data_IF_949634659113
#
_entry.id   IF_949634659113
#
_cell.length_a   1.000
_cell.length_b   1.000
_cell.length_c   1.000
_cell.angle_alpha   90.00
_cell.angle_beta   90.00
_cell.angle_gamma   90.00
#
_symmetry.space_group_name_H-M   'P 1'
#
loop_
_entity.id
_entity.type
_entity.pdbx_description
1 polymer ?
#
# COMPACT_ATOMS: atom_id res chain seq x y z
N UNK A 1 6.15 5.63 -9.61
CA UNK A 1 5.45 5.81 -9.95
C UNK A 1 5.25 4.03 -10.71
N UNK A 2 4.33 3.71 -9.76
CA UNK A 2 3.89 1.80 -9.96
C UNK A 2 3.19 1.70 -11.21
N UNK A 3 3.21 2.24 -12.09
CA UNK A 3 2.53 2.27 -13.50
C UNK A 3 3.52 2.75 -14.98
N UNK A 4 4.42 2.16 -15.22
CA UNK A 4 5.65 2.79 -16.61
C UNK A 4 4.61 3.16 -18.39
N UNK A 5 3.56 2.36 -17.66
CA UNK A 5 2.44 2.44 -19.11
C UNK A 5 1.44 3.10 -18.73
N UNK A 6 0.95 3.78 -17.91
CA UNK A 6 -0.03 4.20 -17.70
C UNK A 6 1.01 5.93 -17.57
N UNK A 7 2.16 5.92 -17.24
CA UNK A 7 3.07 7.29 -16.91
C UNK A 7 3.47 7.79 -18.32
N UNK A 8 3.63 6.40 -19.30
CA UNK A 8 4.17 6.52 -20.44
C UNK A 8 2.89 7.59 -21.32
N UNK A 9 1.65 7.03 -21.11
CA UNK A 9 0.61 7.00 -21.75
C UNK A 9 0.11 8.51 -21.52
N UNK A 10 0.46 8.81 -20.01
CA UNK A 10 -0.27 10.26 -19.40
C UNK A 10 0.66 11.34 -19.91
N UNK A 11 1.89 11.28 -20.30
CA UNK A 11 2.91 11.76 -20.74
C UNK A 11 2.38 11.99 -22.15
N UNK A 12 1.83 11.50 -22.53
CA UNK A 12 1.55 11.19 -24.48
C UNK A 12 0.04 12.56 -24.38
N UNK A 13 -1.02 12.11 -23.63
CA UNK A 13 -2.25 11.98 -23.71
C UNK A 13 -2.59 13.01 -22.71
N UNK A 14 -1.88 13.27 -21.45
CA UNK A 14 -2.52 13.84 -20.43
C UNK A 14 -3.58 13.39 -19.77
N UNK A 15 -4.45 14.21 -19.42
CA UNK A 15 -5.94 13.77 -19.17
C UNK A 15 -7.06 13.10 -19.60
N UNK A 16 -6.62 12.90 -20.80
CA UNK A 16 -7.07 12.05 -21.77
C UNK A 16 -6.94 10.59 -21.87
N UNK A 17 -6.08 10.10 -21.10
CA UNK A 17 -5.61 8.53 -20.22
C UNK A 17 -6.81 8.31 -20.03
N UNK A 18 -7.58 6.80 -20.77
CA UNK A 18 -8.44 6.45 -19.47
C UNK A 18 -7.68 5.56 -18.92
N UNK A 19 -7.11 5.68 -17.23
CA UNK A 19 -6.75 4.93 -16.68
C UNK A 19 -7.15 3.45 -16.39
N UNK A 20 -8.31 3.21 -16.66
CA UNK A 20 -8.84 1.59 -16.83
C UNK A 20 -8.20 0.64 -17.86
N UNK A 21 -7.35 1.44 -18.18
CA UNK A 21 -6.67 0.55 -19.68
C UNK A 21 -4.83 0.43 -18.88
N UNK A 22 -5.09 0.32 -17.51
CA UNK A 22 -3.39 0.18 -17.16
C UNK A 22 -3.80 -0.39 -15.27
N UNK A 23 -4.88 -1.05 -15.16
CA UNK A 23 -4.90 -1.56 -14.00
C UNK A 23 -3.93 -2.89 -13.54
N UNK A 24 -3.82 -3.14 -12.35
CA UNK A 24 -2.83 -4.32 -12.21
C UNK A 24 -3.49 -4.68 -10.61
N UNK A 25 -2.66 -6.23 -10.84
CA UNK A 25 -2.49 -6.45 -9.43
C UNK A 25 -1.48 -6.95 -9.05
N UNK A 26 -0.39 -5.84 -8.19
CA UNK A 26 0.77 -6.06 -7.68
C UNK A 26 0.95 -6.88 -6.28
N UNK A 27 1.48 -7.81 -6.51
CA UNK A 27 1.99 -8.93 -5.67
C UNK A 27 3.43 -8.70 -4.95
N UNK A 28 3.48 -8.20 -4.14
CA UNK A 28 5.16 -8.40 -3.20
C UNK A 28 5.14 -9.48 -2.35
N UNK A 29 6.37 -10.58 -2.46
CA UNK A 29 6.32 -11.89 -1.69
C UNK A 29 7.82 -11.67 -1.21
N UNK A 30 7.85 -11.28 0.50
CA UNK A 30 9.65 -11.64 0.76
C UNK A 30 9.25 -12.33 1.95
N UNK A 31 10.43 -13.08 1.95
CA UNK A 31 10.89 -14.79 3.15
C UNK A 31 11.28 -15.91 2.48
N UNK A 32 11.53 -16.67 3.28
CA UNK A 32 12.17 -17.70 3.27
C UNK A 32 11.65 -18.46 1.53
N UNK A 33 10.45 -18.50 1.30
CA UNK A 33 10.16 -19.00 -0.02
C UNK A 33 10.32 -18.12 -1.23
N UNK A 34 11.16 -17.28 -0.85
CA UNK A 34 12.21 -16.29 -1.98
C UNK A 34 11.16 -15.12 -2.34
N UNK A 35 12.15 -14.11 -3.10
CA UNK A 35 10.74 -12.95 -3.54
C UNK A 35 10.45 -12.93 -4.81
N UNK A 36 9.22 -12.36 -4.83
CA UNK A 36 8.29 -11.99 -6.22
C UNK A 36 7.57 -10.49 -6.02
N UNK A 37 7.51 -10.49 -6.94
CA UNK A 37 7.16 -8.96 -7.36
C UNK A 37 6.29 -8.88 -8.53
N UNK A 38 4.80 -8.53 -8.67
CA UNK A 38 4.03 -8.85 -10.09
C UNK A 38 4.18 -7.81 -10.31
N UNK A 39 3.71 -7.18 -11.70
CA UNK A 39 2.79 -6.26 -12.39
C UNK A 39 2.48 -6.39 -13.59
N UNK A 40 1.45 -6.87 -13.66
CA UNK A 40 0.86 -7.29 -15.15
C UNK A 40 -0.37 -6.20 -14.86
N UNK A 41 -0.18 -5.02 -15.91
CA UNK A 41 -0.92 -3.72 -16.85
C UNK A 41 -1.54 -4.82 -17.66
N UNK A 42 -3.17 -4.56 -16.78
CA UNK A 42 -4.41 -4.98 -18.16
C UNK A 42 -5.37 -3.81 -18.54
N UNK A 43 -5.59 -4.16 -19.84
CA UNK A 43 -6.75 -2.87 -20.38
C UNK A 43 -7.93 -3.18 -19.70
N UNK A 44 -9.26 -2.22 -19.96
CA UNK A 44 -10.26 -2.34 -19.49
C UNK A 44 -11.15 -3.33 -19.89
N UNK A 45 -10.69 -4.21 -21.02
CA UNK A 45 -11.58 -5.00 -21.60
C UNK A 45 -11.27 -6.67 -20.54
N UNK A 46 -10.15 -6.39 -19.83
CA UNK A 46 -9.56 -7.45 -18.82
C UNK A 46 -10.50 -6.93 -17.35
N UNK A 47 -10.95 -6.17 -17.37
CA UNK A 47 -11.23 -5.76 -16.04
C UNK A 47 -12.98 -5.49 -15.76
N UNK A 48 -13.29 -6.05 -14.65
CA UNK A 48 -14.72 -5.74 -14.10
C UNK A 48 -15.02 -5.76 -12.57
N UNK A 49 -15.56 -4.56 -12.64
CA UNK A 49 -15.70 -4.26 -10.93
C UNK A 49 -17.14 -4.06 -10.94
N UNK A 50 -17.85 -4.42 -9.53
CA UNK A 50 -19.33 -4.49 -9.05
C UNK A 50 -19.06 -3.90 -7.36
N UNK A 51 -19.98 -4.03 -7.36
CA UNK A 51 -20.14 -3.98 -5.37
C UNK A 51 -19.57 -4.81 -4.89
N UNK A 52 -19.26 -5.80 -5.16
CA UNK A 52 -19.02 -7.34 -4.46
C UNK A 52 -17.61 -7.91 -4.72
N UNK A 53 -17.19 -7.73 -6.02
CA UNK A 53 -16.05 -7.63 -6.80
C UNK A 53 -15.81 -7.04 -7.72
N UNK A 54 -14.03 -7.42 -7.86
CA UNK A 54 -13.20 -6.55 -8.71
C UNK A 54 -12.34 -7.40 -9.30
N UNK A 55 -12.15 -7.67 -10.83
CA UNK A 55 -11.86 -8.89 -11.56
C UNK A 55 -10.73 -7.84 -12.41
N UNK A 56 -9.25 -8.14 -12.24
CA UNK A 56 -8.22 -7.65 -12.75
C UNK A 56 -7.58 -9.30 -13.60
N UNK A 57 -7.58 -9.31 -14.75
CA UNK A 57 -8.00 -10.55 -15.84
C UNK A 57 -8.11 -11.44 -15.34
N UNK A 58 -7.03 -12.73 -14.92
CA UNK A 58 -7.32 -13.73 -14.24
C UNK A 58 -7.40 -13.86 -12.39
N UNK A 59 -7.07 -12.72 -12.08
CA UNK A 59 -6.83 -12.34 -10.56
C UNK A 59 -8.11 -11.99 -10.28
N UNK A 60 -9.39 -11.74 -9.00
CA UNK A 60 -9.96 -11.54 -8.36
C UNK A 60 -9.93 -11.38 -6.71
N UNK A 61 -10.95 -10.17 -6.66
CA UNK A 61 -11.18 -9.87 -5.09
C UNK A 61 -12.25 -9.54 -4.98
N UNK A 62 -12.77 -10.10 -4.14
CA UNK A 62 -14.36 -10.95 -3.37
C UNK A 62 -14.66 -10.96 -2.07
N UNK A 63 -15.93 -10.08 -1.38
CA UNK A 63 -16.19 -10.02 0.14
C UNK A 63 -16.58 -11.47 0.02
N UNK A 64 -16.34 -12.29 1.06
CA UNK A 64 -17.08 -13.43 1.06
C UNK A 64 -17.30 -13.73 2.47
N UNK A 65 -18.82 -13.40 3.38
CA UNK A 65 -19.35 -13.34 4.67
C UNK A 65 -18.64 -12.20 5.47
N UNK A 66 -17.37 -12.92 6.31
CA UNK A 66 -16.61 -12.19 6.77
C UNK A 66 -15.21 -11.81 6.82
N UNK A 67 -14.91 -11.76 5.53
CA UNK A 67 -13.50 -11.71 4.66
C UNK A 67 -13.07 -11.27 3.28
N UNK A 68 -12.54 -10.89 3.03
CA UNK A 68 -12.14 -10.10 1.53
C UNK A 68 -11.17 -11.14 1.15
N UNK A 69 -11.31 -12.23 -0.09
CA UNK A 69 -11.28 -13.16 -0.38
C UNK A 69 -10.21 -12.25 -1.70
N UNK A 70 -8.80 -12.87 -2.04
CA UNK A 70 -8.11 -11.94 -3.03
C UNK A 70 -7.84 -13.52 -3.79
N UNK A 71 -8.29 -14.05 -4.95
CA UNK A 71 -7.60 -15.02 -5.88
C UNK A 71 -6.12 -14.50 -6.85
N UNK A 72 -4.77 -14.83 -6.56
CA UNK A 72 -3.61 -14.30 -7.08
C UNK A 72 -3.74 -15.48 -8.31
N UNK A 73 -3.27 -14.81 -9.65
CA UNK A 73 -3.16 -15.63 -10.84
C UNK A 73 -2.41 -14.61 -11.64
N UNK A 74 -0.95 -14.73 -11.06
CA UNK A 74 0.30 -13.84 -12.03
C UNK A 74 1.12 -14.38 -12.06
N UNK A 75 2.13 -13.60 -12.53
CA UNK A 75 3.66 -13.64 -13.26
C UNK A 75 4.40 -12.44 -12.27
N UNK A 76 5.67 -13.01 -11.96
CA UNK A 76 6.35 -12.32 -11.29
C UNK A 76 7.63 -12.03 -12.60
N UNK A 77 8.08 -10.25 -11.76
CA UNK A 77 9.13 -9.44 -12.39
C UNK A 77 10.25 -9.11 -12.19
N UNK A 78 11.35 -9.19 -12.77
CA UNK A 78 11.23 -9.21 -14.15
C UNK A 78 12.15 -10.20 -14.48
N UNK A 79 12.10 -11.81 -13.43
CA UNK A 79 12.27 -12.94 -13.65
C UNK A 79 10.63 -13.54 -13.79
N UNK A 80 10.56 -13.99 -14.73
CA UNK A 80 9.05 -14.71 -14.97
C UNK A 80 8.44 -16.15 -14.28
N UNK A 81 8.01 -16.21 -13.08
CA UNK A 81 7.84 -16.92 -12.13
C UNK A 81 6.62 -16.78 -11.71
N UNK A 82 5.68 -18.01 -11.77
CA UNK A 82 3.93 -18.02 -11.51
C UNK A 82 3.81 -17.49 -10.02
N UNK A 83 2.81 -16.59 -9.57
CA UNK A 83 2.76 -16.50 -8.69
C UNK A 83 1.57 -16.71 -8.24
N UNK A 84 0.75 -17.62 -7.85
CA UNK A 84 -0.59 -18.37 -7.81
C UNK A 84 -1.05 -18.32 -6.19
N UNK A 85 -2.59 -18.47 -5.63
CA UNK A 85 -2.38 -18.88 -4.25
C UNK A 85 -3.99 -17.84 -4.27
N UNK A 86 -4.03 -17.74 -2.73
CA UNK A 86 -5.39 -16.86 -2.34
C UNK A 86 -4.91 -16.67 -1.09
N UNK A 87 -5.80 -14.85 -0.85
CA UNK A 87 -5.00 -14.65 0.69
C UNK A 87 -6.51 -13.95 0.78
N UNK A 88 -6.81 -14.84 2.20
CA UNK A 88 -8.18 -13.77 2.96
C UNK A 88 -7.50 -12.85 4.12
N UNK A 89 -8.48 -12.13 4.13
CA UNK A 89 -8.24 -10.71 5.04
C UNK A 89 -9.23 -11.05 5.92
N UNK A 90 -9.41 -11.09 7.21
CA UNK A 90 -10.55 -11.03 7.74
C UNK A 90 -10.40 -9.60 8.43
N UNK A 91 -11.40 -8.71 8.66
CA UNK A 91 -11.49 -7.44 9.34
C UNK A 91 -11.86 -7.58 10.91
N UNK A 92 -11.15 -7.05 11.63
CA UNK A 92 -11.80 -7.18 13.35
C UNK A 92 -12.69 -6.47 13.24
N UNK A 93 -12.96 -4.99 12.76
CA UNK A 93 -13.71 -3.98 12.04
C UNK A 93 -13.79 -3.12 10.88
N UNK A 94 -14.70 -2.69 10.27
CA UNK A 94 -14.70 -2.12 8.79
C UNK A 94 -14.40 -0.57 9.67
N UNK A 95 -12.99 0.25 8.68
CA UNK A 95 -13.38 1.54 9.12
C UNK A 95 -14.15 2.58 7.89
N UNK A 96 -14.55 3.81 8.58
CA UNK A 96 -14.88 4.33 7.60
C UNK A 96 -14.24 5.84 7.34
N UNK A 97 -12.91 5.89 8.10
CA UNK A 97 -12.10 6.69 8.48
C UNK A 97 -11.64 7.22 6.91
N UNK A 98 -11.62 9.03 6.68
CA UNK A 98 -11.36 9.01 5.54
C UNK A 98 -10.77 10.67 5.86
N UNK A 99 -9.84 10.64 4.68
CA UNK A 99 -8.44 12.48 5.10
C UNK A 99 -7.97 12.62 3.58
N UNK A 100 -8.13 13.52 4.01
CA UNK A 100 -8.04 14.80 2.55
C UNK A 100 -5.92 14.96 2.76
N UNK A 101 -5.54 13.89 1.64
CA UNK A 101 -4.01 14.70 1.49
C UNK A 101 -3.51 15.34 1.04
N UNK A 102 -4.15 16.46 0.21
CA UNK A 102 -3.95 17.79 -0.58
C UNK A 102 -5.15 19.02 0.48
N UNK A 103 -5.18 20.41 -0.30
CA UNK A 103 -5.72 21.27 0.30
C UNK A 103 -7.24 21.06 -0.30
N UNK A 104 -7.44 20.49 -1.10
CA UNK A 104 -8.22 20.62 -2.53
C UNK A 104 -9.27 19.29 -2.10
N UNK A 105 -8.82 18.38 -1.43
CA UNK A 105 -9.35 17.14 -0.97
C UNK A 105 -9.70 16.41 -2.54
N UNK A 106 -8.42 16.75 -3.82
CA UNK A 106 -8.77 15.72 -4.96
C UNK A 106 -7.68 14.35 -4.24
N UNK A 107 -7.03 14.28 -3.32
CA UNK A 107 -6.21 12.71 -3.09
C UNK A 107 -6.67 12.45 -1.41
N UNK A 108 -7.16 11.06 -1.28
CA UNK A 108 -7.94 10.77 0.10
C UNK A 108 -7.77 9.61 0.23
N UNK A 109 -7.55 8.95 1.60
CA UNK A 109 -6.63 7.93 1.96
C UNK A 109 -7.78 7.63 3.06
N UNK A 110 -8.08 6.86 3.43
CA UNK A 110 -8.75 5.93 4.26
C UNK A 110 -8.39 4.14 4.41
N UNK A 111 -8.21 3.98 5.57
CA UNK A 111 -8.21 2.55 6.07
C UNK A 111 -9.62 2.02 5.86
N UNK A 112 -9.32 0.55 5.09
CA UNK A 112 -10.82 0.02 4.94
C UNK A 112 -11.14 -0.93 6.07
N UNK A 113 -9.76 -1.42 6.69
CA UNK A 113 -9.33 -3.00 7.91
C UNK A 113 -8.33 -2.79 8.38
N UNK A 114 -8.11 -1.05 9.34
CA UNK A 114 -6.80 -1.00 10.02
C UNK A 114 -6.22 -2.11 10.95
N UNK A 115 -7.31 -3.07 11.55
CA UNK A 115 -6.82 -4.25 12.30
C UNK A 115 -7.43 -5.25 11.61
N UNK A 116 -6.86 -6.29 10.79
CA UNK A 116 -6.74 -7.33 10.27
C UNK A 116 -6.38 -8.53 10.40
N UNK A 117 -6.10 -9.76 10.53
CA UNK A 117 -5.90 -11.12 10.24
C UNK A 117 -5.99 -11.38 9.01
N UNK A 118 -4.62 -12.27 8.49
CA UNK A 118 -4.31 -12.83 7.39
C UNK A 118 -4.71 -13.97 7.24
N UNK A 119 -5.15 -15.05 6.32
CA UNK A 119 -4.35 -16.15 5.95
C UNK A 119 -4.09 -16.29 4.66
N UNK A 120 -2.75 -16.60 4.29
CA UNK A 120 -1.99 -16.81 2.88
C UNK A 120 -1.77 -18.71 2.49
N UNK A 121 -1.96 -18.61 1.19
CA UNK A 121 -1.85 -20.25 1.28
C UNK A 121 -1.68 -19.96 -0.55
N UNK A 122 -0.58 -20.16 -0.80
CA UNK A 122 0.64 -19.78 -1.98
C UNK A 122 0.28 -21.31 -3.05
N UNK A 123 0.07 -21.50 -3.68
CA UNK A 123 0.37 -22.92 -4.57
C UNK A 123 1.57 -22.54 -5.34
N UNK A 124 2.11 -21.21 -5.64
CA UNK A 124 3.28 -20.73 -5.83
C UNK A 124 3.73 -19.44 -5.34
N UNK A 125 4.71 -19.68 -4.58
CA UNK A 125 5.88 -20.31 -4.41
C UNK A 125 5.73 -21.75 -3.13
N UNK A 126 4.35 -21.81 -3.38
CA UNK A 126 4.23 -22.83 -2.48
C UNK A 126 4.68 -22.66 -1.04
N UNK A 127 3.82 -21.64 -0.53
CA UNK A 127 4.23 -21.06 1.08
C UNK A 127 2.79 -20.52 1.61
N UNK A 128 2.38 -21.07 3.08
CA UNK A 128 1.15 -20.99 3.56
C UNK A 128 1.53 -20.34 5.15
N UNK A 129 0.56 -18.94 5.78
CA UNK A 129 1.44 -18.52 6.50
C UNK A 129 -0.61 -17.77 7.36
N UNK A 130 -0.45 -17.61 8.44
CA UNK A 130 -1.50 -16.20 8.99
C UNK A 130 -0.25 -15.87 9.77
N UNK A 131 -1.00 -14.56 9.85
CA UNK A 131 -0.68 -13.13 10.89
C UNK A 131 -1.91 -12.20 10.76
N UNK A 132 -0.85 -10.83 11.13
CA UNK A 132 -1.42 -10.02 11.15
C UNK A 132 -1.79 -9.34 9.96
N UNK A 133 -2.43 -8.40 9.05
CA UNK A 133 -3.12 -7.39 8.20
C UNK A 133 -3.40 -6.39 8.29
N UNK A 134 -3.49 -5.13 7.35
CA UNK A 134 -4.27 -4.24 7.28
C UNK A 134 -4.02 -3.80 5.89
N UNK A 135 -5.88 -3.19 5.74
CA UNK A 135 -6.19 -2.86 4.37
C UNK A 135 -6.71 -1.61 4.55
N UNK A 136 -6.12 -0.83 3.41
CA UNK A 136 -6.70 0.39 3.11
C UNK A 136 -6.87 0.65 1.50
N UNK A 137 -7.29 2.08 1.03
CA UNK A 137 -7.44 2.51 -0.06
C UNK A 137 -6.97 3.76 -0.16
N UNK A 138 -6.51 4.40 -1.00
CA UNK A 138 -5.98 5.74 -1.62
C UNK A 138 -7.17 5.91 -3.16
N UNK A 139 -7.60 6.97 -3.27
CA UNK A 139 -8.39 7.58 -4.36
C UNK A 139 -7.77 8.89 -4.98
N UNK A 140 -8.04 8.99 -5.51
CA UNK A 140 -7.88 10.57 -6.35
C UNK A 140 -8.04 10.45 -7.57
N UNK A 141 -8.42 12.71 -7.58
CA UNK A 141 -9.24 12.69 -8.83
C UNK A 141 -8.25 13.49 -10.30
N UNK A 142 -7.11 13.23 -9.82
CA UNK A 142 -6.27 14.12 -10.66
C UNK A 142 -5.14 12.40 -10.80
N UNK A 143 -3.90 12.38 -11.32
CA UNK A 143 -2.61 11.96 -10.92
C UNK A 143 -1.96 12.07 -9.62
N UNK A 144 -1.70 11.21 -8.60
CA UNK A 144 -0.29 11.47 -7.60
C UNK A 144 -0.01 12.06 -8.12
N UNK A 145 1.03 12.08 -9.39
CA UNK A 145 2.91 12.77 -9.76
C UNK A 145 2.37 14.60 -9.97
N UNK A 146 1.09 14.92 -9.82
CA UNK A 146 1.04 16.30 -10.14
C UNK A 146 1.38 16.75 -8.83
N UNK A 147 0.40 16.79 -7.36
CA UNK A 147 0.21 17.49 -6.24
C UNK A 147 1.91 16.74 -5.17
N UNK A 148 1.94 15.36 -5.56
CA UNK A 148 2.96 15.17 -4.42
C UNK A 148 4.37 15.12 -4.93
N UNK A 149 5.18 15.73 -3.94
CA UNK A 149 6.39 15.79 -4.10
C UNK A 149 7.62 14.45 -3.37
N UNK A 150 7.02 14.17 -2.09
CA UNK A 150 7.44 12.88 -1.64
C UNK A 150 6.25 12.57 -0.56
N UNK A 151 5.98 11.10 0.00
CA UNK A 151 5.37 11.19 1.15
C UNK A 151 6.26 9.52 1.70
N UNK A 152 6.00 9.52 2.95
CA UNK A 152 6.04 8.70 3.87
C UNK A 152 4.70 8.39 4.32
N UNK A 153 4.61 6.76 4.61
CA UNK A 153 3.66 5.87 4.90
C UNK A 153 4.55 4.83 6.32
N UNK A 154 3.83 5.33 7.30
CA UNK A 154 4.19 3.89 8.16
C UNK A 154 2.89 3.12 9.03
N UNK A 155 2.73 1.77 9.31
CA UNK A 155 2.39 1.27 10.10
C UNK A 155 2.85 0.83 11.81
N UNK A 156 2.21 0.77 12.47
CA UNK A 156 2.72 0.20 13.38
C UNK A 156 1.69 -0.83 14.19
N UNK A 157 1.80 -2.15 14.44
CA UNK A 157 1.06 -2.83 15.41
C UNK A 157 0.97 -2.31 16.93
N UNK A 158 0.49 -2.12 17.66
CA UNK A 158 0.62 -1.73 19.18
C UNK A 158 0.22 -3.21 19.85
N UNK A 159 0.67 -2.91 20.97
CA UNK A 159 0.29 -4.53 22.11
C UNK A 159 -0.77 -4.71 22.32
N UNK A 160 -2.00 -3.51 22.56
CA UNK A 160 -3.05 -3.68 22.67
C UNK A 160 -4.23 -4.07 21.55
N UNK A 161 -3.14 -4.33 20.33
CA UNK A 161 -4.01 -4.54 18.89
C UNK A 161 -4.05 -3.50 18.45
N UNK A 162 -4.42 -2.41 18.49
CA UNK A 162 -4.72 -0.84 17.84
C UNK A 162 -3.30 -1.01 16.92
N UNK A 163 -3.85 -0.20 15.85
CA UNK A 163 -2.73 0.18 14.48
C UNK A 163 -2.40 1.57 14.73
N UNK A 164 -1.19 1.85 14.87
CA UNK A 164 -0.70 3.22 14.38
C UNK A 164 -0.23 3.27 13.35
N UNK A 165 -1.33 4.58 12.79
CA UNK A 165 -0.64 4.75 11.39
C UNK A 165 0.02 6.36 11.10
N UNK A 166 1.15 6.22 10.79
CA UNK A 166 1.38 7.75 10.10
C UNK A 166 1.49 8.06 8.45
N UNK A 167 0.59 9.35 7.89
CA UNK A 167 1.19 9.12 6.40
C UNK A 167 1.62 10.89 6.45
N UNK A 168 2.80 10.86 6.13
CA UNK A 168 3.53 12.27 5.80
C UNK A 168 3.83 12.80 4.31
N UNK A 169 3.16 13.72 3.91
CA UNK A 169 3.16 14.47 2.74
C UNK A 169 3.77 15.20 2.35
N UNK A 170 4.47 15.48 1.21
CA UNK A 170 5.31 16.84 1.32
C UNK A 170 4.66 16.97 -0.19
N UNK A 171 3.91 18.45 -0.67
CA UNK A 171 3.55 19.04 -1.96
C UNK A 171 4.66 19.65 -3.04
N UNK A 172 3.77 19.37 -4.48
CA UNK A 172 4.79 20.30 -4.21
C UNK A 172 4.96 21.80 -4.60
N UNK A 173 4.04 22.55 -4.25
CA UNK A 173 3.86 23.58 -3.49
C UNK A 173 4.47 23.74 -2.37
N UNK A 174 5.15 23.51 -1.44
CA UNK A 174 5.71 23.13 -0.64
C UNK A 174 4.62 22.67 0.95
N UNK A 175 3.72 22.44 0.67
CA UNK A 175 2.94 22.85 1.58
C UNK A 175 2.69 21.14 2.32
N UNK A 176 3.00 20.77 3.46
CA UNK A 176 2.81 19.79 3.99
C UNK A 176 1.86 19.17 4.83
N UNK A 177 1.36 18.24 4.74
CA UNK A 177 0.09 17.49 5.51
C UNK A 177 0.93 16.03 6.22
N UNK A 178 -0.17 15.84 7.89
CA UNK A 178 0.50 15.15 8.02
C UNK A 178 -0.66 14.00 9.28
N UNK A 179 -1.14 12.99 9.16
CA UNK A 179 -1.71 12.44 9.63
C UNK A 179 -1.08 11.34 10.31
N UNK A 180 -2.24 11.48 11.73
CA UNK A 180 -1.34 10.76 12.93
C UNK A 180 -2.34 9.92 13.83
N UNK A 181 -2.63 8.81 13.08
CA UNK A 181 -3.73 8.12 13.33
C UNK A 181 -4.26 6.88 14.06
N UNK A 182 -4.25 6.40 15.42
CA UNK A 182 -4.69 5.50 16.08
C UNK A 182 -5.84 4.66 15.62
N UNK A 183 -6.04 3.35 15.02
CA UNK A 183 -7.09 2.68 14.92
C UNK A 183 -7.27 1.39 15.97
N UNK A 184 -8.82 1.55 16.72
CA UNK A 184 -8.83 0.41 17.78
C UNK A 184 -9.43 -0.50 16.94
N UNK A 185 -9.37 -1.87 17.24
CA UNK A 185 -10.52 -3.19 17.00
C UNK A 185 -11.81 -3.11 16.88
N UNK A 186 -11.81 -2.44 18.04
CA UNK A 186 -13.72 -1.74 18.13
C UNK A 186 -14.14 -0.63 17.15
N UNK A 187 -13.61 0.15 16.43
CA UNK A 187 -13.49 1.02 15.36
C UNK A 187 -13.64 2.13 15.99
N UNK A 188 -12.82 2.65 16.87
CA UNK A 188 -12.54 3.54 17.75
C UNK A 188 -11.04 4.57 16.71
N UNK A 189 -10.88 5.65 16.21
CA UNK A 189 -10.11 6.31 15.94
C UNK A 189 -9.81 7.94 16.76
N UNK A 190 -8.65 7.47 16.89
CA UNK A 190 -7.68 8.53 17.83
C UNK A 190 -6.74 9.04 17.08
N UNK A 191 -6.76 10.26 16.94
CA UNK A 191 -5.45 11.28 16.86
C UNK A 191 -4.07 11.16 17.54
N UNK A 192 -3.02 11.52 17.28
CA UNK A 192 -2.15 11.45 18.03
C UNK A 192 -1.07 12.27 18.20
N UNK A 193 0.35 12.71 18.88
CA UNK A 193 1.67 13.80 18.52
C UNK A 193 1.91 13.20 17.54
N UNK A 194 2.33 13.61 16.27
CA UNK A 194 3.07 12.85 15.43
C UNK A 194 4.88 12.62 16.64
N UNK A 195 5.80 12.25 16.68
CA UNK A 195 6.55 12.13 16.41
C UNK A 195 7.92 12.49 15.25
N UNK A 196 9.25 13.01 15.93
CA UNK A 196 9.37 14.23 14.69
C UNK A 196 10.00 13.51 14.36
N UNK A 197 10.65 13.76 12.37
CA UNK A 197 10.91 13.41 11.51
C UNK A 197 12.49 12.83 11.68
N UNK A 198 12.86 11.47 11.46
CA UNK A 198 14.35 11.61 11.44
C UNK A 198 14.82 10.41 9.83
N UNK A 199 15.63 11.34 9.45
CA UNK A 199 16.46 10.81 8.57
C UNK A 199 16.71 9.10 8.27
N UNK A 200 16.84 8.46 7.46
CA UNK A 200 17.26 7.14 7.37
C UNK A 200 18.49 6.70 6.33
N UNK A 201 18.93 5.89 6.19
CA UNK A 201 20.15 5.70 5.22
C UNK A 201 19.51 5.81 3.58
N UNK A 202 20.19 6.38 3.06
CA UNK A 202 19.68 6.64 1.27
C UNK A 202 19.78 4.85 0.92
N UNK A 203 18.69 4.72 0.13
CA UNK A 203 18.36 3.33 -1.04
C UNK A 203 19.79 3.32 -1.83
N UNK A 204 19.89 2.22 -2.49
CA UNK A 204 20.63 1.95 -3.95
C UNK A 204 20.84 2.51 -4.63
N UNK A 205 19.50 3.16 -5.35
CA UNK A 205 18.51 4.23 -5.75
C UNK A 205 18.72 5.19 -5.73
N UNK A 206 19.11 5.81 -4.66
CA UNK A 206 19.27 7.19 -4.22
C UNK A 206 18.08 7.92 -3.62
N UNK A 207 17.28 6.65 -3.48
CA UNK A 207 16.08 7.44 -2.76
C UNK A 207 16.16 8.04 -1.42
N UNK A 208 15.71 8.69 -1.15
CA UNK A 208 15.90 9.67 -0.33
C UNK A 208 15.28 8.90 1.11
N UNK A 209 15.06 8.43 2.71
CA UNK A 209 14.07 8.09 3.64
C UNK A 209 14.25 8.89 4.66
N UNK A 210 13.11 9.18 5.29
CA UNK A 210 12.63 9.34 6.48
C UNK A 210 11.64 8.65 7.01
N UNK A 211 11.39 8.89 8.32
CA UNK A 211 10.08 8.25 9.22
C UNK A 211 10.18 9.35 10.19
N UNK A 212 9.27 8.92 11.27
CA UNK A 212 8.80 9.58 12.08
C UNK A 212 9.16 8.75 13.56
N UNK A 213 9.47 9.00 14.68
CA UNK A 213 9.98 8.20 15.85
C UNK A 213 10.45 8.86 17.03
N UNK A 214 10.51 8.68 17.98
CA UNK A 214 10.29 8.72 19.44
C UNK A 214 11.55 9.69 19.44
N UNK A 215 11.93 11.12 19.99
CA UNK A 215 13.13 11.66 20.24
C UNK A 215 13.98 10.47 21.28
N UNK A 216 15.22 10.11 21.16
CA UNK A 216 16.20 9.48 21.94
C UNK A 216 16.09 8.13 21.50
N UNK A 217 15.15 7.77 20.53
CA UNK A 217 15.74 6.47 19.64
C UNK A 217 15.73 6.76 18.60
N UNK A 218 17.12 6.17 18.02
CA UNK A 218 17.46 6.22 16.81
C UNK A 218 16.75 5.04 15.68
N UNK A 219 16.29 5.88 14.96
CA UNK A 219 15.28 4.58 14.05
C UNK A 219 16.23 3.73 12.97
N UNK A 220 16.49 2.74 13.22
CA UNK A 220 17.67 1.70 12.21
C UNK A 220 16.33 0.79 11.15
N UNK A 221 16.89 0.86 10.28
CA UNK A 221 16.26 -0.08 9.34
C UNK A 221 16.70 -1.63 9.48
N UNK A 222 16.01 -2.21 9.96
CA UNK A 222 16.23 -3.91 9.70
C UNK A 222 16.56 -4.31 8.89
N UNK A 223 15.32 -4.33 7.73
CA UNK A 223 15.08 -5.19 6.64
C UNK A 223 14.80 -4.03 5.42
N UNK A 224 15.43 -3.65 4.00
CA UNK A 224 14.95 -3.51 3.24
C UNK A 224 14.19 -4.12 1.91
N UNK A 225 12.75 -4.30 1.71
CA UNK A 225 12.39 -5.00 1.56
C UNK A 225 11.89 -5.17 -0.38
N UNK A 226 12.19 -3.59 -0.12
CA UNK A 226 11.75 -3.06 -1.80
C UNK A 226 12.82 -2.10 -1.90
N UNK A 227 13.62 -1.84 -2.62
CA UNK A 227 14.50 -0.84 -3.21
C UNK A 227 14.30 -0.61 -4.82
N UNK A 228 13.91 0.45 -5.06
CA UNK A 228 13.34 0.53 -6.42
C UNK A 228 13.94 2.45 -7.10
N UNK A 229 13.73 2.77 -8.18
CA UNK A 229 14.33 4.13 -8.71
C UNK A 229 13.52 5.14 -7.94
N UNK A 230 12.27 4.73 -7.47
CA UNK A 230 11.08 5.53 -6.56
C UNK A 230 10.30 5.43 -5.70
N UNK A 231 10.60 4.21 -4.93
CA UNK A 231 10.13 4.14 -4.13
C UNK A 231 10.77 2.45 -3.65
N UNK A 232 10.76 2.92 -1.67
CA UNK A 232 11.67 1.93 -1.11
C UNK A 232 10.78 1.54 0.14
N UNK A 233 10.48 0.34 0.30
CA UNK A 233 9.76 -0.33 1.72
C UNK A 233 10.93 -0.88 2.56
N UNK A 234 10.46 -0.62 3.83
CA UNK A 234 11.67 -0.77 4.85
C UNK A 234 11.14 -1.50 6.25
N UNK A 235 11.36 -2.54 7.08
CA UNK A 235 11.51 -3.21 7.96
C UNK A 235 11.31 -1.88 8.83
N UNK A 236 11.40 -1.02 9.83
CA UNK A 236 12.31 -0.50 10.57
C UNK A 236 11.86 -0.95 11.86
N UNK A 237 12.64 -0.78 12.95
CA UNK A 237 12.83 -0.71 14.22
C UNK A 237 12.66 0.87 15.03
N UNK A 238 11.85 0.99 15.35
CA UNK A 238 12.04 1.77 16.54
C UNK A 238 11.21 1.85 17.48
N UNK A 239 11.18 2.75 18.72
CA UNK A 239 10.57 2.82 19.38
C UNK A 239 9.38 4.18 20.28
#
# INVERSE_FOLDING_TARGET
MFSPYYAAAFKKQGLQVDPENHCALNVALYGAAGKRWTMTERGARHIHRDRSQFNIGPSRLEWRGDHLQIDIIEVAMPLPRRVRGSIRVYPQALCTYNAALDDQGRHRWGPIAPCARIEVAMDSPAASWKGQAYLDSNEGDEPVSGPFKVWDWSRAAMKDGSTAVIYDVQLQNGANRLLAERFKPNGEVKAFEPPPRQTLPTTMWQVNRSMRSETGAQASVNETLEDTPFYARSLVKAK
#
